data_IF_310215785211
#
_entry.id   IF_310215785211
#
_cell.length_a   1.000
_cell.length_b   1.000
_cell.length_c   1.000
_cell.angle_alpha   90.00
_cell.angle_beta   90.00
_cell.angle_gamma   90.00
#
_symmetry.space_group_name_H-M   'P 1'
#
loop_
_entity.id
_entity.type
_entity.pdbx_description
1 polymer ?
#
# COMPACT_ATOMS: atom_id res chain seq x y z
N UNK A 1 -13.10 23.20 -12.70
CA UNK A 1 -12.43 22.38 -11.77
C UNK A 1 -11.21 22.05 -11.92
N UNK A 2 -9.63 22.99 -11.42
CA UNK A 2 -8.85 22.27 -11.90
C UNK A 2 -8.03 21.26 -11.12
N UNK A 3 -8.10 19.91 -11.03
CA UNK A 3 -7.49 19.04 -10.92
C UNK A 3 -5.99 19.10 -10.77
N UNK A 4 -5.27 18.92 -9.90
CA UNK A 4 -4.00 19.58 -9.71
C UNK A 4 -2.79 18.25 -10.21
N UNK A 5 -2.55 18.85 -11.28
CA UNK A 5 -1.70 17.61 -11.84
C UNK A 5 -0.64 17.57 -10.27
N UNK A 6 -0.35 16.78 -9.56
CA UNK A 6 0.48 16.37 -8.51
C UNK A 6 0.42 14.66 -8.98
N UNK A 7 0.34 13.82 -10.37
CA UNK A 7 0.49 12.82 -10.49
C UNK A 7 1.87 12.26 -10.15
N UNK A 8 2.24 12.08 -9.48
CA UNK A 8 3.45 11.65 -9.18
C UNK A 8 3.35 9.91 -9.97
N UNK A 9 4.31 10.02 -11.03
CA UNK A 9 4.03 8.61 -11.89
C UNK A 9 3.97 7.30 -11.74
N UNK A 10 2.72 6.46 -11.37
CA UNK A 10 2.57 5.25 -11.32
C UNK A 10 3.41 4.35 -12.16
N UNK A 11 4.38 3.79 -11.52
CA UNK A 11 5.57 2.92 -12.56
C UNK A 11 5.21 1.66 -12.29
N UNK A 12 5.93 1.29 -13.05
CA UNK A 12 5.15 -0.76 -13.11
C UNK A 12 5.85 -0.90 -11.53
N UNK A 13 7.17 -0.30 -11.14
CA UNK A 13 7.27 -0.86 -9.85
C UNK A 13 6.60 -0.69 -8.31
N UNK A 14 5.22 0.17 -8.59
CA UNK A 14 4.30 0.65 -7.57
C UNK A 14 3.34 -0.53 -7.47
N UNK A 15 3.00 -1.14 -8.90
CA UNK A 15 1.47 -2.04 -8.94
C UNK A 15 2.56 -3.71 -8.60
N UNK A 16 4.30 -3.43 -8.39
CA UNK A 16 4.45 -4.65 -7.86
C UNK A 16 5.14 -5.16 -6.28
N UNK A 17 4.78 -3.82 -6.08
CA UNK A 17 5.08 -3.38 -4.55
C UNK A 17 4.00 -3.68 -3.74
N UNK A 18 2.67 -3.44 -4.19
CA UNK A 18 0.91 -4.19 -4.30
C UNK A 18 0.59 -5.77 -4.56
N UNK A 19 2.05 -5.75 -5.36
CA UNK A 19 1.44 -7.14 -5.71
C UNK A 19 0.11 -7.53 -6.73
N UNK A 20 0.52 -6.30 -7.45
CA UNK A 20 -0.81 -6.37 -8.93
C UNK A 20 -0.67 -6.19 -10.10
N UNK A 21 -1.35 -6.42 -10.59
CA UNK A 21 -1.02 -6.22 -12.29
C UNK A 21 -0.66 -4.65 -12.95
N UNK A 22 0.02 -4.53 -13.57
CA UNK A 22 -0.12 -2.98 -14.24
C UNK A 22 -1.34 -2.90 -14.75
N UNK A 23 -2.06 -1.55 -14.28
CA UNK A 23 -3.23 -1.13 -14.76
C UNK A 23 -4.30 -1.52 -14.09
N UNK A 24 -4.22 -2.29 -12.84
CA UNK A 24 -4.82 -2.49 -11.51
C UNK A 24 -6.15 -1.55 -11.61
N UNK A 25 -7.54 -1.86 -11.49
CA UNK A 25 -8.64 -1.11 -11.23
C UNK A 25 -8.12 -0.55 -9.24
N UNK A 26 -8.06 0.79 -9.33
CA UNK A 26 -8.01 1.26 -8.26
C UNK A 26 -9.24 0.61 -6.88
N UNK A 27 -10.58 -0.28 -7.18
CA UNK A 27 -10.76 -1.55 -6.12
C UNK A 27 -9.75 -2.15 -6.31
N UNK A 28 -8.83 -2.97 -6.77
CA UNK A 28 -7.63 -4.13 -6.80
C UNK A 28 -6.37 -3.42 -6.09
N UNK A 29 -6.35 -2.00 -6.07
CA UNK A 29 -5.46 -1.49 -4.97
C UNK A 29 -5.85 -1.26 -3.87
N UNK A 30 -7.29 -0.89 -3.66
CA UNK A 30 -7.53 -0.87 -2.29
C UNK A 30 -7.37 -2.68 -1.77
N UNK A 31 -7.92 -3.57 -2.30
CA UNK A 31 -7.94 -4.82 -2.08
C UNK A 31 -6.85 -5.34 -1.46
N UNK A 32 -5.83 -5.03 -2.65
CA UNK A 32 -4.27 -5.54 -2.02
C UNK A 32 -3.37 -4.81 -1.07
N UNK A 33 -3.72 -3.36 -0.79
CA UNK A 33 -3.35 -2.46 0.08
C UNK A 33 -4.19 -3.22 1.41
N UNK A 34 -5.57 -3.48 1.72
CA UNK A 34 -5.80 -3.77 2.81
C UNK A 34 -5.29 -5.40 3.19
N UNK A 35 -5.14 -6.17 2.15
CA UNK A 35 -4.53 -7.43 2.47
C UNK A 35 -2.77 -7.43 3.16
N UNK A 36 -1.81 -6.52 2.29
CA UNK A 36 -1.07 -5.94 2.32
C UNK A 36 -0.65 -5.57 3.99
N UNK A 37 -1.58 -5.20 4.21
CA UNK A 37 -2.02 -4.00 5.97
C UNK A 37 -2.32 -5.20 6.62
N UNK A 38 -3.18 -5.78 6.19
CA UNK A 38 -3.25 -7.64 7.50
C UNK A 38 -2.07 -8.07 7.61
N UNK A 39 -0.52 -7.95 6.89
CA UNK A 39 -0.18 -9.50 6.67
C UNK A 39 1.42 -7.98 7.53
N UNK A 40 1.44 -7.01 7.48
CA UNK A 40 2.78 -6.07 7.59
C UNK A 40 2.33 -5.24 8.33
N UNK A 41 1.30 -4.70 8.88
CA UNK A 41 0.95 -3.91 9.83
C UNK A 41 1.70 -3.92 11.13
N UNK A 42 2.35 -3.03 12.06
CA UNK A 42 2.80 -2.89 13.09
C UNK A 42 1.75 -3.20 14.25
N UNK A 43 1.00 -2.72 14.18
CA UNK A 43 0.04 -3.00 15.01
C UNK A 43 -0.61 -4.53 14.77
N UNK A 44 -0.98 -5.18 14.27
CA UNK A 44 -1.70 -6.68 13.63
C UNK A 44 -0.48 -7.35 13.99
N UNK A 45 0.68 -7.42 13.69
CA UNK A 45 2.04 -7.91 14.08
C UNK A 45 2.02 -8.29 15.68
N UNK A 46 2.12 -7.37 16.33
CA UNK A 46 1.63 -7.06 17.37
C UNK A 46 0.37 -8.29 17.89
N UNK A 47 -0.17 -7.96 17.68
CA UNK A 47 -1.77 -8.57 17.96
C UNK A 47 -1.89 -10.19 17.54
N UNK A 48 -1.80 -10.56 16.29
CA UNK A 48 -1.65 -11.71 15.62
C UNK A 48 -0.64 -12.77 16.06
N UNK A 49 0.39 -12.16 15.83
CA UNK A 49 2.33 -13.01 15.87
C UNK A 49 2.66 -13.09 17.50
N UNK A 50 1.83 -12.24 18.29
CA UNK A 50 1.98 -11.44 19.77
C UNK A 50 3.79 -10.86 19.51
N UNK A 51 4.23 -10.70 18.33
CA UNK A 51 6.11 -10.35 18.63
C UNK A 51 5.87 -8.85 18.50
N UNK A 52 7.01 -8.11 17.91
CA UNK A 52 7.59 -6.83 17.33
C UNK A 52 7.58 -7.01 16.05
N UNK A 53 7.08 -6.25 15.30
CA UNK A 53 7.10 -6.28 13.94
C UNK A 53 9.12 -5.54 13.44
N UNK A 54 9.43 -6.77 12.50
CA UNK A 54 10.68 -6.42 12.17
C UNK A 54 10.74 -5.07 11.01
N UNK A 55 12.25 -4.31 11.01
CA UNK A 55 12.72 -3.31 10.08
C UNK A 55 12.14 -3.68 8.56
N UNK A 56 12.44 -4.74 8.17
CA UNK A 56 11.81 -5.13 7.26
C UNK A 56 9.98 -5.18 6.72
N UNK A 57 9.26 -5.83 7.61
CA UNK A 57 7.91 -5.39 7.89
C UNK A 57 7.63 -4.41 8.07
N UNK A 58 8.37 -3.14 8.57
CA UNK A 58 7.87 -1.40 9.06
C UNK A 58 8.41 -1.42 7.50
N UNK A 59 9.20 -1.44 7.06
CA UNK A 59 9.80 -1.02 5.94
C UNK A 59 8.89 -1.31 4.52
N UNK A 60 8.44 -2.24 4.26
CA UNK A 60 7.45 -2.60 3.25
C UNK A 60 6.43 -2.35 3.53
N UNK A 61 5.71 -2.24 5.11
CA UNK A 61 4.50 -1.05 5.56
C UNK A 61 4.25 0.45 4.72
N UNK A 62 5.58 1.09 5.08
CA UNK A 62 5.32 2.06 4.49
C UNK A 62 6.00 2.93 2.88
N UNK A 63 6.41 1.66 2.44
CA UNK A 63 6.62 1.44 1.07
C UNK A 63 4.76 1.19 0.68
N UNK A 64 4.04 0.12 1.45
CA UNK A 64 2.69 0.02 0.31
C UNK A 64 2.05 1.29 0.95
N UNK A 65 2.14 2.02 1.93
CA UNK A 65 1.49 3.38 2.31
C UNK A 65 1.85 4.04 1.19
N UNK A 66 3.17 4.45 0.36
CA UNK A 66 3.69 5.63 0.18
C UNK A 66 3.07 5.30 -1.04
N UNK A 67 2.93 3.83 -1.84
CA UNK A 67 2.78 3.52 -2.76
C UNK A 67 1.30 3.81 -3.08
N UNK A 68 0.05 3.07 -2.11
CA UNK A 68 -0.98 3.64 -2.19
C UNK A 68 -1.68 5.23 -1.72
N UNK A 69 -0.92 5.67 -1.54
CA UNK A 69 -1.20 7.42 -1.13
C UNK A 69 -0.61 7.96 -3.00
N UNK A 70 0.19 7.47 -3.75
CA UNK A 70 0.08 8.00 -5.16
C UNK A 70 -1.01 7.81 -6.02
N UNK A 71 -1.98 6.24 -5.37
CA UNK A 71 -2.83 6.37 -6.66
C UNK A 71 -4.05 6.96 -6.03
N UNK A 72 -4.02 8.08 -4.81
CA UNK A 72 -5.32 9.05 -4.65
C UNK A 72 -6.13 8.40 -4.45
N UNK A 73 -6.18 7.03 -3.85
CA UNK A 73 -7.38 6.45 -3.40
C UNK A 73 -7.56 6.61 -1.66
N UNK A 74 -8.51 7.35 -1.50
CA UNK A 74 -8.95 7.90 -0.25
C UNK A 74 -9.56 6.58 0.25
N UNK A 75 -8.94 5.70 1.54
CA UNK A 75 -9.47 4.39 2.35
C UNK A 75 -10.51 5.44 2.64
N UNK A 76 -11.44 4.10 2.57
CA UNK A 76 -13.32 4.42 2.51
C UNK A 76 -13.55 3.98 3.70
#
# INVERSE_FOLDING_TARGET
>A
MNRNNNNEIITKKDYEILGIKENAKPEEVNSAYEKLCLEYHPKKIRLEKYREPNDLEIKKYKEIEKVYKKFDIEPK
#
